data_IF_622820461348
#
_entry.id   IF_622820461348
#
_cell.length_a   1.000
_cell.length_b   1.000
_cell.length_c   1.000
_cell.angle_alpha   90.00
_cell.angle_beta   90.00
_cell.angle_gamma   90.00
#
_symmetry.space_group_name_H-M   'P 1'
#
loop_
_entity.id
_entity.type
_entity.pdbx_description
1 polymer ?
#
# COMPACT_ATOMS: atom_id res chain seq x y z
N UNK A 1 -32.96 -14.74 81.19
CA UNK A 1 -33.43 -15.99 81.84
C UNK A 1 -34.25 -16.75 80.98
N UNK A 2 -33.31 -17.92 80.93
CA UNK A 2 -34.10 -18.84 79.34
C UNK A 2 -32.87 -19.50 79.11
N UNK A 3 -32.27 -20.26 79.97
CA UNK A 3 -31.63 -21.73 79.39
C UNK A 3 -31.16 -22.46 78.61
N UNK A 4 -29.85 -22.57 78.44
CA UNK A 4 -28.52 -23.12 78.24
C UNK A 4 -28.99 -24.39 77.61
N UNK A 5 -28.05 -25.56 76.83
CA UNK A 5 -28.09 -26.88 76.90
C UNK A 5 -28.26 -27.95 76.42
N UNK A 6 -26.94 -28.30 75.56
CA UNK A 6 -26.67 -29.61 75.23
C UNK A 6 -26.64 -30.40 73.93
N UNK A 7 -26.24 -30.86 73.22
CA UNK A 7 -24.83 -31.86 73.11
C UNK A 7 -24.27 -31.96 71.63
N UNK A 8 -23.06 -31.72 71.64
CA UNK A 8 -21.74 -32.65 71.17
C UNK A 8 -22.18 -33.42 69.95
N UNK A 9 -20.77 -33.27 69.15
CA UNK A 9 -19.93 -34.06 69.17
C UNK A 9 -18.48 -34.13 67.85
N UNK A 10 -17.22 -34.44 68.47
CA UNK A 10 -16.02 -34.37 67.61
C UNK A 10 -15.94 -34.53 66.48
N UNK A 11 -14.67 -33.91 65.94
CA UNK A 11 -13.51 -34.24 65.48
C UNK A 11 -12.57 -33.63 63.98
N UNK A 12 -11.43 -32.93 65.16
CA UNK A 12 -10.29 -32.70 64.15
C UNK A 12 -9.76 -32.87 62.90
N UNK A 13 -9.00 -31.63 63.19
CA UNK A 13 -7.71 -31.06 62.20
C UNK A 13 -7.51 -31.00 60.85
N UNK A 14 -7.12 -29.17 61.20
CA UNK A 14 -5.78 -29.33 60.62
C UNK A 14 -5.84 -28.64 59.04
N UNK A 15 -4.97 -27.87 58.32
CA UNK A 15 -3.89 -26.57 58.36
C UNK A 15 -3.88 -25.86 57.71
N UNK A 16 -3.98 -24.30 57.77
CA UNK A 16 -3.03 -23.62 57.03
C UNK A 16 -3.10 -23.51 55.43
N UNK A 17 -3.43 -22.21 55.12
CA UNK A 17 -3.37 -20.98 55.03
C UNK A 17 -2.87 -19.94 53.93
N UNK A 18 -3.80 -18.91 53.93
CA UNK A 18 -2.99 -17.59 52.87
C UNK A 18 -3.77 -17.46 51.72
N UNK A 19 -4.22 -15.87 52.00
CA UNK A 19 -4.11 -14.98 50.89
C UNK A 19 -5.37 -14.88 49.29
N UNK A 20 -6.03 -13.81 50.20
CA UNK A 20 -6.54 -13.09 48.96
C UNK A 20 -5.76 -12.21 48.20
N UNK A 21 -6.46 -12.67 46.86
CA UNK A 21 -5.69 -11.27 46.05
C UNK A 21 -7.51 -11.10 44.29
N UNK A 22 -7.71 -9.59 44.98
CA UNK A 22 -7.79 -9.10 43.97
C UNK A 22 -8.10 -9.24 42.21
N UNK A 23 -9.36 -8.97 42.23
CA UNK A 23 -10.06 -8.76 40.74
C UNK A 23 -9.55 -7.98 39.57
N UNK A 24 -8.71 -7.96 38.38
CA UNK A 24 -8.72 -7.36 37.26
C UNK A 24 -9.39 -7.91 36.39
N UNK A 25 -9.07 -6.49 35.95
CA UNK A 25 -10.39 -6.02 34.36
C UNK A 25 -11.01 -6.85 33.46
N UNK A 26 -12.08 -6.61 33.16
CA UNK A 26 -12.63 -7.62 31.76
C UNK A 26 -11.90 -6.72 30.81
N UNK A 27 -11.45 -7.79 29.81
CA UNK A 27 -11.00 -7.20 28.21
C UNK A 27 -12.14 -6.97 27.60
N UNK A 28 -12.26 -6.12 26.95
CA UNK A 28 -13.14 -5.82 26.24
C UNK A 28 -12.92 -6.89 25.05
N UNK A 29 -13.42 -7.59 24.63
CA UNK A 29 -13.92 -8.17 23.54
C UNK A 29 -14.51 -6.99 22.38
N UNK A 30 -13.60 -6.77 21.50
CA UNK A 30 -13.78 -6.15 19.88
C UNK A 30 -14.76 -7.03 19.58
N UNK A 31 -15.77 -6.64 18.74
CA UNK A 31 -17.28 -7.71 18.37
C UNK A 31 -16.81 -8.41 17.18
N UNK A 32 -17.03 -9.73 17.49
CA UNK A 32 -16.65 -10.37 15.67
C UNK A 32 -17.43 -9.71 14.69
N UNK A 33 -16.56 -9.55 13.34
CA UNK A 33 -17.42 -9.20 12.22
C UNK A 33 -19.21 -9.67 12.30
N UNK A 34 -19.88 -9.13 12.46
CA UNK A 34 -21.35 -9.78 11.75
C UNK A 34 -20.93 -10.20 10.61
N UNK A 35 -21.49 -11.36 10.13
CA UNK A 35 -21.95 -11.48 9.41
C UNK A 35 -23.54 -11.82 9.09
N UNK A 36 -24.04 -11.10 7.94
CA UNK A 36 -25.18 -11.77 7.50
C UNK A 36 -25.97 -10.63 6.99
N UNK A 37 -25.34 -9.59 6.05
CA UNK A 37 -26.70 -9.45 4.78
C UNK A 37 -25.49 -10.02 3.51
N UNK A 38 -26.34 -11.24 2.98
CA UNK A 38 -26.05 -11.29 1.71
C UNK A 38 -26.58 -10.46 0.72
N UNK A 39 -26.24 -9.12 0.76
CA UNK A 39 -26.16 -8.28 -0.36
C UNK A 39 -25.40 -8.22 -1.03
N UNK A 40 -24.98 -8.05 -2.01
CA UNK A 40 -23.83 -8.28 -3.57
C UNK A 40 -23.37 -7.21 -2.74
N UNK A 41 -21.98 -7.43 -2.52
CA UNK A 41 -20.93 -6.55 -2.02
C UNK A 41 -20.21 -6.27 -3.43
N UNK A 42 -19.33 -4.73 -3.57
CA UNK A 42 -18.70 -3.99 -4.34
C UNK A 42 -17.64 -3.89 -3.82
N UNK A 43 -16.36 -3.99 -4.48
CA UNK A 43 -15.18 -2.65 -3.60
C UNK A 43 -14.94 -2.15 -5.19
N UNK A 44 -14.56 -0.75 -4.96
CA UNK A 44 -13.87 0.06 -5.87
C UNK A 44 -12.76 0.48 -5.57
N UNK A 45 -11.87 0.90 -6.40
CA UNK A 45 -10.78 1.37 -5.92
C UNK A 45 -10.38 2.31 -6.75
N UNK A 46 -9.85 3.16 -6.69
CA UNK A 46 -9.07 4.60 -7.07
C UNK A 46 -8.37 5.31 -6.66
N UNK A 47 -7.15 5.98 -7.30
CA UNK A 47 -5.93 6.63 -7.08
C UNK A 47 -6.13 8.04 -6.16
N UNK A 48 -5.56 8.29 -5.43
CA UNK A 48 -5.21 9.64 -4.47
C UNK A 48 -3.71 9.78 -4.57
N UNK A 49 -3.46 11.28 -5.02
CA UNK A 49 -2.33 11.95 -4.18
C UNK A 49 -2.03 11.82 -2.97
N UNK A 50 -0.65 11.84 -2.33
CA UNK A 50 -0.33 12.15 -1.16
C UNK A 50 -1.32 12.93 -0.31
N UNK A 51 -1.25 14.34 -0.83
CA UNK A 51 -1.97 15.17 -0.15
C UNK A 51 -3.63 14.60 -0.01
N UNK A 52 -4.30 14.28 -1.02
CA UNK A 52 -5.74 14.05 -1.09
C UNK A 52 -5.88 13.05 0.01
N UNK A 53 -5.19 12.13 -0.14
CA UNK A 53 -5.23 10.92 0.78
C UNK A 53 -4.69 11.29 2.41
N UNK A 54 -3.81 12.34 2.51
CA UNK A 54 -4.35 12.78 3.81
C UNK A 54 -5.23 13.77 4.23
N UNK A 55 -6.03 14.30 3.37
CA UNK A 55 -6.71 15.14 3.66
C UNK A 55 -8.60 14.35 3.71
N UNK A 56 -8.28 13.15 3.12
CA UNK A 56 -9.68 11.80 3.25
C UNK A 56 -9.11 11.10 4.82
N UNK A 57 -8.15 11.07 4.86
CA UNK A 57 -8.06 10.49 6.35
C UNK A 57 -8.06 11.24 7.43
N UNK A 58 -8.09 12.56 7.56
CA UNK A 58 -8.34 13.83 7.96
C UNK A 58 -7.12 13.82 9.77
N UNK A 59 -7.37 14.40 10.61
CA UNK A 59 -6.31 14.75 11.75
C UNK A 59 -6.79 13.47 12.81
N UNK A 60 -6.01 12.60 13.15
CA UNK A 60 -6.37 11.43 13.59
C UNK A 60 -7.73 10.26 12.61
N UNK A 61 -7.75 10.49 11.56
CA UNK A 61 -8.46 9.38 11.26
C UNK A 61 -9.94 9.86 11.38
N UNK A 62 -9.91 11.49 11.58
CA UNK A 62 -11.61 12.01 11.70
C UNK A 62 -12.40 12.09 10.64
N UNK A 63 -11.78 12.17 9.56
CA UNK A 63 -12.53 12.60 7.91
C UNK A 63 -13.13 11.07 7.72
N UNK A 64 -12.34 10.32 7.74
CA UNK A 64 -11.90 8.47 7.29
C UNK A 64 -13.47 8.66 7.88
N UNK A 65 -13.25 8.01 9.24
CA UNK A 65 -14.30 7.75 9.92
C UNK A 65 -15.71 8.32 10.20
N UNK A 66 -15.62 9.23 9.92
CA UNK A 66 -16.95 10.27 9.59
C UNK A 66 -17.28 9.46 7.81
N UNK A 67 -16.61 9.39 7.02
CA UNK A 67 -17.02 8.99 5.66
C UNK A 67 -17.74 7.65 6.32
N UNK A 68 -16.79 6.76 6.52
CA UNK A 68 -17.27 5.25 6.86
C UNK A 68 -18.80 5.17 7.40
N UNK A 69 -19.07 5.86 8.75
CA UNK A 69 -19.90 6.24 9.79
C UNK A 69 -21.12 6.38 8.64
N UNK A 70 -21.22 7.24 7.77
CA UNK A 70 -22.20 8.23 7.01
C UNK A 70 -22.56 7.44 5.71
N UNK A 71 -21.44 6.81 5.52
CA UNK A 71 -21.86 6.01 4.07
C UNK A 71 -22.22 4.42 4.52
N UNK A 72 -22.02 3.94 5.43
CA UNK A 72 -21.92 2.82 5.93
C UNK A 72 -21.02 1.95 5.30
N UNK A 73 -20.13 1.97 4.36
CA UNK A 73 -19.22 1.86 3.51
C UNK A 73 -17.90 1.64 4.10
N UNK A 74 -17.09 0.50 4.23
CA UNK A 74 -15.90 0.19 4.70
C UNK A 74 -14.85 1.01 3.65
N UNK A 75 -14.13 1.96 4.23
CA UNK A 75 -12.75 2.63 3.37
C UNK A 75 -11.52 2.41 4.17
N UNK A 76 -10.45 1.53 2.74
CA UNK A 76 -9.50 1.57 3.03
C UNK A 76 -8.56 2.45 2.58
N UNK A 77 -6.95 2.99 2.94
CA UNK A 77 -6.21 3.44 2.08
C UNK A 77 -5.20 2.40 1.93
N UNK A 78 -4.29 2.58 1.07
CA UNK A 78 -2.91 1.85 0.88
C UNK A 78 -2.00 3.13 1.76
N UNK A 79 -1.19 1.88 2.85
CA UNK A 79 -0.39 2.55 3.34
C UNK A 79 0.94 3.66 2.78
N UNK A 80 1.47 4.56 3.87
CA UNK A 80 2.11 5.80 3.23
C UNK A 80 3.13 5.26 2.32
N UNK A 81 3.78 6.06 1.41
CA UNK A 81 4.52 4.93 0.47
C UNK A 81 4.12 3.74 0.00
N UNK A 82 2.64 3.23 -0.15
CA UNK A 82 2.10 2.38 -0.21
C UNK A 82 1.30 2.99 -2.00
N UNK A 83 2.24 3.14 -3.04
CA UNK A 83 1.66 3.84 -4.60
C UNK A 83 1.25 2.49 -4.96
N UNK A 84 -0.02 2.79 -6.20
CA UNK A 84 -0.02 1.84 -7.57
C UNK A 84 0.90 2.12 -8.15
N UNK A 85 1.50 1.20 -8.79
CA UNK A 85 2.56 1.30 -10.01
C UNK A 85 2.89 2.50 -10.73
N UNK A 86 3.95 2.68 -11.26
CA UNK A 86 4.53 3.30 -12.04
C UNK A 86 3.66 5.16 -11.52
N UNK A 87 3.18 5.09 -10.85
CA UNK A 87 2.34 6.55 -10.21
C UNK A 87 3.06 6.87 -8.54
N UNK A 88 2.48 7.86 -8.24
CA UNK A 88 3.00 8.25 -6.56
C UNK A 88 1.84 8.20 -5.84
N UNK A 89 0.69 7.57 -6.52
CA UNK A 89 -0.43 8.00 -6.03
C UNK A 89 -0.89 6.70 -5.16
N UNK A 90 -1.50 7.04 -3.70
CA UNK A 90 -1.88 5.93 -2.58
C UNK A 90 -3.57 5.53 -3.31
N UNK A 91 -3.79 4.14 -3.15
CA UNK A 91 -4.94 3.61 -3.46
C UNK A 91 -5.99 3.61 -2.91
N UNK A 92 -7.38 4.06 -2.81
CA UNK A 92 -8.39 4.15 -1.58
C UNK A 92 -8.85 2.82 -2.28
N UNK A 93 -9.63 2.25 -1.28
CA UNK A 93 -10.37 1.23 -1.48
C UNK A 93 -11.90 1.03 -0.50
N UNK A 94 -12.78 1.48 -1.09
CA UNK A 94 -14.38 1.32 -0.59
C UNK A 94 -14.71 0.30 -1.17
N UNK A 95 -15.40 -0.27 0.10
CA UNK A 95 -16.21 -1.79 -0.26
C UNK A 95 -17.55 -1.57 0.73
N UNK A 96 -18.66 -2.44 0.02
CA UNK A 96 -19.74 -2.50 1.06
C UNK A 96 -21.01 -2.63 0.06
N UNK A 97 -22.23 -2.42 0.10
CA UNK A 97 -23.29 -2.45 -0.61
C UNK A 97 -22.83 -0.92 -1.92
N UNK A 98 -23.77 -1.67 -3.20
CA UNK A 98 -23.26 -0.49 -4.05
C UNK A 98 -23.67 0.83 -4.01
N UNK A 99 -24.75 0.75 -3.18
CA UNK A 99 -25.28 2.49 -2.81
C UNK A 99 -24.20 3.10 -2.03
N UNK A 100 -23.80 2.37 -0.83
CA UNK A 100 -22.99 2.57 0.28
C UNK A 100 -21.86 3.02 0.03
N UNK A 101 -21.21 2.46 -1.34
CA UNK A 101 -20.11 2.65 -1.58
C UNK A 101 -20.12 3.63 -2.53
N UNK A 102 -21.31 4.13 -3.43
CA UNK A 102 -21.57 5.49 -4.15
C UNK A 102 -21.54 6.44 -3.28
N UNK A 103 -22.36 6.63 -1.98
CA UNK A 103 -22.52 7.39 -0.61
C UNK A 103 -20.79 8.07 -0.65
N UNK A 104 -20.01 6.71 -0.47
CA UNK A 104 -18.71 6.80 -0.04
C UNK A 104 -17.90 7.45 -0.69
N UNK A 105 -18.05 7.39 -2.07
CA UNK A 105 -17.06 8.09 -3.54
C UNK A 105 -17.59 9.49 -3.70
N UNK A 106 -18.88 9.94 -3.56
CA UNK A 106 -19.63 11.47 -3.05
C UNK A 106 -18.92 11.90 -2.17
N UNK A 107 -19.02 11.56 -1.15
CA UNK A 107 -18.05 12.08 -0.20
C UNK A 107 -16.74 12.42 -0.32
N UNK A 108 -15.96 11.18 -0.47
CA UNK A 108 -14.37 11.90 -0.67
C UNK A 108 -14.49 12.33 -2.26
N UNK A 109 -14.96 12.32 -3.40
CA UNK A 109 -14.88 13.35 -4.32
C UNK A 109 -15.35 14.65 -4.13
N UNK A 110 -16.25 14.98 -3.60
CA UNK A 110 -17.12 16.30 -3.19
C UNK A 110 -15.86 16.83 -1.75
N UNK A 111 -14.82 16.21 -0.92
CA UNK A 111 -14.14 16.37 0.02
C UNK A 111 -12.62 17.10 -0.71
N UNK A 112 -12.47 16.56 -2.01
CA UNK A 112 -11.15 16.94 -3.03
C UNK A 112 -11.46 17.70 -3.92
N UNK A 113 -12.18 17.78 -4.43
CA UNK A 113 -13.21 19.35 -5.33
C UNK A 113 -13.00 20.52 -4.44
N UNK A 114 -13.47 20.29 -2.91
CA UNK A 114 -13.32 21.83 -2.17
C UNK A 114 -12.41 21.88 -1.65
N UNK A 115 -11.32 21.10 -1.07
CA UNK A 115 -9.83 21.36 -0.65
C UNK A 115 -8.79 22.32 -2.35
N UNK A 116 -9.46 21.78 -3.44
CA UNK A 116 -9.05 22.00 -4.48
C UNK A 116 -9.07 23.99 -4.62
N UNK A 117 -10.34 23.94 -4.45
CA UNK A 117 -10.85 25.53 -4.85
C UNK A 117 -10.28 26.11 -3.92
N UNK A 118 -9.71 25.46 -2.65
CA UNK A 118 -9.38 26.48 -1.36
C UNK A 118 -7.59 26.80 -1.55
N UNK A 119 -7.21 26.19 -2.26
CA UNK A 119 -5.97 26.12 -3.34
C UNK A 119 -4.89 26.65 -4.11
N UNK A 120 -6.05 27.03 -5.08
CA UNK A 120 -5.95 27.47 -5.73
C UNK A 120 -6.79 29.03 -6.15
N UNK A 121 -7.05 29.48 -5.20
CA UNK A 121 -7.85 31.03 -4.27
C UNK A 121 -9.16 31.15 -5.51
N UNK A 122 -10.06 30.36 -5.54
CA UNK A 122 -10.93 30.33 -5.97
C UNK A 122 -11.37 29.94 -7.76
N UNK A 123 -9.68 29.74 -8.71
CA UNK A 123 -9.97 30.17 -10.00
C UNK A 123 -9.72 27.96 -10.63
N UNK A 124 -10.40 27.31 -10.06
CA UNK A 124 -10.21 26.34 -10.11
C UNK A 124 -11.54 25.54 -11.42
N UNK A 125 -10.57 24.59 -12.47
CA UNK A 125 -11.36 24.37 -13.30
C UNK A 125 -12.42 23.01 -12.49
N UNK A 126 -13.88 23.49 -12.78
CA UNK A 126 -14.97 22.13 -11.56
C UNK A 126 -14.56 21.17 -12.06
N UNK A 127 -13.84 20.40 -13.59
CA UNK A 127 -13.82 19.36 -14.41
C UNK A 127 -12.28 18.88 -13.90
N UNK A 128 -12.67 18.05 -12.66
CA UNK A 128 -11.64 16.94 -12.44
C UNK A 128 -11.66 15.73 -12.91
N UNK A 129 -10.18 15.03 -12.38
CA UNK A 129 -10.46 13.72 -12.76
C UNK A 129 -10.15 12.77 -12.12
N UNK A 130 -10.26 11.78 -12.39
CA UNK A 130 -10.85 10.54 -11.27
C UNK A 130 -10.34 9.28 -12.01
N UNK A 131 -9.34 8.38 -11.28
CA UNK A 131 -8.44 7.20 -11.75
C UNK A 131 -9.16 5.96 -11.08
N UNK A 132 -9.94 5.14 -12.16
CA UNK A 132 -10.41 3.94 -11.26
C UNK A 132 -9.57 3.13 -11.78
N UNK A 133 -9.12 1.91 -10.51
CA UNK A 133 -8.67 0.64 -10.57
C UNK A 133 -9.14 -0.56 -11.24
N UNK A 134 -8.91 -0.87 -11.82
CA UNK A 134 -9.62 -2.40 -13.10
C UNK A 134 -8.82 -3.46 -13.22
N UNK A 135 -9.58 -4.32 -12.99
CA UNK A 135 -8.86 -5.84 -13.30
C UNK A 135 -8.35 -5.87 -15.11
N UNK A 136 -7.76 -6.34 -15.60
CA UNK A 136 -7.69 -5.85 -17.15
C UNK A 136 -8.34 -6.95 -17.54
N UNK A 137 -9.09 -8.27 -16.61
CA UNK A 137 -10.00 -9.03 -16.86
C UNK A 137 -11.32 -8.63 -17.25
N UNK A 138 -11.48 -7.59 -16.58
CA UNK A 138 -13.12 -7.03 -16.66
C UNK A 138 -13.51 -5.48 -17.30
N UNK A 139 -11.87 -4.86 -17.90
CA UNK A 139 -12.10 -4.05 -18.87
C UNK A 139 -12.85 -4.20 -19.82
N UNK A 140 -12.94 -5.59 -20.05
CA UNK A 140 -13.73 -6.29 -21.65
C UNK A 140 -15.38 -5.72 -21.50
N UNK A 141 -15.66 -5.85 -20.40
CA UNK A 141 -17.12 -5.92 -19.67
C UNK A 141 -17.09 -4.39 -19.78
N UNK A 142 -16.76 -3.13 -19.63
CA UNK A 142 -16.66 -1.84 -19.80
C UNK A 142 -16.86 -1.38 -20.99
N UNK A 143 -15.81 -1.86 -21.87
CA UNK A 143 -15.42 -1.55 -23.18
C UNK A 143 -16.91 -2.05 -24.09
N UNK A 144 -17.48 -3.48 -23.88
CA UNK A 144 -18.23 -3.76 -24.62
C UNK A 144 -17.76 -4.00 -25.83
N UNK A 145 -18.78 -4.68 -27.27
CA UNK A 145 -17.94 -5.22 -28.83
C UNK A 145 -18.18 -3.87 -29.14
N UNK A 146 -17.07 -3.81 -29.81
CA UNK A 146 -16.88 -2.66 -30.48
C UNK A 146 -16.73 -1.33 -29.96
N UNK A 147 -16.41 -1.04 -28.48
CA UNK A 147 -16.74 0.10 -27.48
C UNK A 147 -18.38 0.72 -27.63
N UNK A 148 -18.85 -0.13 -28.22
CA UNK A 148 -20.65 0.07 -27.97
C UNK A 148 -21.07 0.58 -26.02
N UNK A 149 -20.74 -0.29 -25.34
CA UNK A 149 -20.87 0.27 -24.21
C UNK A 149 -20.02 1.65 -23.32
N UNK A 150 -18.92 1.49 -23.29
CA UNK A 150 -17.86 2.46 -22.71
C UNK A 150 -18.34 3.99 -23.91
N UNK A 151 -19.23 3.91 -24.78
CA UNK A 151 -19.53 5.03 -25.69
C UNK A 151 -21.14 5.50 -25.05
N UNK A 152 -21.76 4.26 -24.58
CA UNK A 152 -23.13 4.69 -23.94
C UNK A 152 -23.14 5.06 -22.52
N UNK A 153 -21.82 4.95 -21.97
CA UNK A 153 -21.73 5.62 -20.29
C UNK A 153 -20.99 6.93 -20.47
N UNK A 154 -20.57 7.00 -21.43
CA UNK A 154 -19.77 8.45 -22.41
C UNK A 154 -21.08 9.51 -22.63
N UNK A 155 -21.73 8.73 -23.33
CA UNK A 155 -23.34 9.64 -23.18
C UNK A 155 -24.21 10.07 -22.72
N UNK A 156 -24.40 8.77 -21.49
CA UNK A 156 -25.54 8.74 -20.18
C UNK A 156 -24.32 9.68 -19.30
N UNK A 157 -23.11 9.69 -18.97
CA UNK A 157 -22.76 10.67 -17.92
C UNK A 157 -22.52 11.80 -17.79
N UNK A 158 -22.54 12.24 -19.65
CA UNK A 158 -21.68 13.62 -20.16
C UNK A 158 -20.10 13.74 -19.66
N UNK A 159 -19.81 12.36 -18.82
CA UNK A 159 -18.11 12.61 -18.68
C UNK A 159 -17.08 12.02 -19.76
N UNK A 160 -15.54 12.86 -19.71
CA UNK A 160 -14.75 11.77 -20.50
C UNK A 160 -14.68 10.34 -19.65
N UNK A 161 -14.43 9.37 -20.78
CA UNK A 161 -14.03 8.11 -20.05
C UNK A 161 -13.40 7.47 -21.13
N UNK A 162 -11.89 7.24 -20.08
CA UNK A 162 -10.91 7.04 -21.12
C UNK A 162 -10.24 5.27 -20.24
N UNK A 163 -9.67 4.45 -20.88
CA UNK A 163 -8.99 3.39 -20.45
C UNK A 163 -7.40 3.25 -20.72
N UNK A 164 -6.88 3.03 -20.11
CA UNK A 164 -5.43 2.93 -20.31
C UNK A 164 -4.60 1.90 -20.57
N UNK A 165 -3.69 1.87 -22.00
CA UNK A 165 -3.72 0.45 -22.64
C UNK A 165 -2.94 -0.53 -22.24
N UNK A 166 -2.98 -1.37 -22.71
CA UNK A 166 -2.59 -2.58 -22.42
C UNK A 166 -1.05 -2.84 -21.97
N UNK A 167 -0.53 -2.05 -23.33
CA UNK A 167 0.77 -2.14 -22.75
C UNK A 167 1.31 -0.87 -22.11
N UNK A 168 0.78 -0.21 -21.60
CA UNK A 168 0.92 0.60 -20.12
C UNK A 168 1.17 0.04 -18.95
N UNK A 169 0.83 -1.30 -19.16
CA UNK A 169 0.53 -1.87 -17.67
C UNK A 169 2.46 -2.11 -17.21
N UNK A 170 2.67 -2.42 -16.17
CA UNK A 170 3.79 -2.89 -15.42
C UNK A 170 4.29 -4.01 -15.72
N UNK A 171 5.20 -5.20 -15.99
CA UNK A 171 5.11 -6.43 -15.81
C UNK A 171 4.56 -7.18 -14.42
N UNK A 172 3.64 -7.66 -14.61
CA UNK A 172 3.11 -8.62 -13.37
C UNK A 172 1.87 -7.68 -13.08
N UNK A 173 1.51 -6.91 -13.21
CA UNK A 173 0.50 -5.96 -12.99
C UNK A 173 -0.41 -6.55 -13.89
N UNK A 174 -1.85 -6.32 -13.24
CA UNK A 174 -3.01 -7.30 -14.21
C UNK A 174 -4.13 -6.09 -14.36
N UNK A 175 -3.82 -4.83 -13.61
CA UNK A 175 -5.05 -4.07 -13.58
C UNK A 175 -4.15 -2.49 -14.53
N UNK A 176 -5.80 -1.68 -15.00
CA UNK A 176 -5.80 -0.99 -15.46
C UNK A 176 -6.47 -0.07 -15.13
N UNK A 177 -5.99 1.22 -15.38
CA UNK A 177 -7.02 2.50 -15.05
C UNK A 177 -8.05 2.77 -15.85
N UNK A 178 -9.02 3.42 -15.45
CA UNK A 178 -10.10 4.11 -16.50
C UNK A 178 -10.29 5.39 -15.65
N UNK A 179 -9.82 5.96 -16.32
CA UNK A 179 -9.89 7.31 -16.22
C UNK A 179 -11.31 8.05 -16.58
N UNK A 180 -11.57 8.81 -15.38
CA UNK A 180 -12.94 9.59 -15.52
C UNK A 180 -13.03 11.51 -15.45
N UNK A 181 -13.46 11.96 -16.89
CA UNK A 181 -12.91 13.39 -16.50
C UNK A 181 -14.23 14.12 -16.74
N UNK A 182 -14.65 15.08 -15.39
CA UNK A 182 -15.85 16.19 -15.83
C UNK A 182 -16.56 16.87 -14.50
N UNK A 183 -17.32 16.98 -14.94
CA UNK A 183 -17.93 17.72 -13.04
C UNK A 183 -17.98 16.71 -12.23
N UNK A 184 -18.04 17.12 -10.44
CA UNK A 184 -18.72 15.96 -9.97
C UNK A 184 -19.82 15.21 -9.85
N UNK A 185 -21.23 15.44 -10.56
CA UNK A 185 -21.95 15.29 -11.03
C UNK A 185 -22.21 14.29 -12.08
N UNK A 186 -21.22 14.44 -13.89
CA UNK A 186 -21.02 13.70 -14.47
C UNK A 186 -19.94 12.42 -13.87
N UNK A 187 -19.37 12.88 -13.15
CA UNK A 187 -17.99 11.51 -12.55
C UNK A 187 -18.99 10.55 -11.85
N UNK A 188 -19.57 11.52 -10.84
CA UNK A 188 -20.40 10.39 -10.21
C UNK A 188 -21.49 9.45 -10.88
N UNK A 189 -21.89 9.83 -11.95
CA UNK A 189 -22.88 9.23 -12.96
C UNK A 189 -22.15 8.31 -13.55
N UNK A 190 -20.71 8.58 -14.42
CA UNK A 190 -19.85 7.78 -15.01
C UNK A 190 -19.69 6.43 -14.23
N UNK A 191 -19.19 6.56 -12.66
CA UNK A 191 -18.85 6.10 -11.62
C UNK A 191 -19.56 5.37 -11.33
N UNK A 192 -21.20 5.21 -11.42
CA UNK A 192 -22.13 4.46 -10.89
C UNK A 192 -22.96 3.60 -11.74
N UNK A 193 -22.62 4.14 -12.73
CA UNK A 193 -22.48 2.53 -14.48
C UNK A 193 -21.51 1.53 -14.51
N UNK A 194 -20.38 2.57 -14.36
CA UNK A 194 -19.52 1.70 -13.92
C UNK A 194 -19.31 0.32 -13.21
N UNK A 195 -19.92 0.98 -12.28
CA UNK A 195 -19.94 0.11 -10.67
C UNK A 195 -20.86 -1.17 -11.17
N UNK A 196 -21.99 -0.66 -11.37
CA UNK A 196 -23.02 -1.69 -11.94
C UNK A 196 -22.58 -2.61 -12.81
N UNK A 197 -21.99 -2.29 -13.78
CA UNK A 197 -21.41 -3.48 -14.66
C UNK A 197 -20.47 -3.91 -14.40
N UNK A 198 -19.05 -3.60 -13.37
CA UNK A 198 -18.42 -4.57 -12.72
C UNK A 198 -19.32 -5.49 -11.62
N UNK A 199 -19.94 -5.10 -10.86
CA UNK A 199 -20.95 -6.29 -9.99
C UNK A 199 -21.88 -7.15 -10.90
N UNK A 200 -21.90 -7.02 -12.02
CA UNK A 200 -22.44 -8.29 -12.64
C UNK A 200 -21.16 -9.13 -13.53
N UNK A 201 -20.02 -8.66 -13.32
CA UNK A 201 -18.54 -9.28 -13.80
C UNK A 201 -18.04 -10.32 -12.24
N UNK A 202 -18.63 -11.53 -12.55
CA UNK A 202 -17.99 -12.74 -11.93
C UNK A 202 -16.41 -12.70 -11.51
N UNK A 203 -15.51 -12.47 -12.42
CA UNK A 203 -14.33 -12.00 -12.32
C UNK A 203 -13.86 -10.88 -11.54
N UNK A 204 -14.84 -10.08 -11.79
CA UNK A 204 -14.45 -8.30 -10.96
C UNK A 204 -14.67 -8.96 -9.08
N UNK A 205 -15.77 -9.84 -9.10
CA UNK A 205 -16.34 -9.86 -7.25
C UNK A 205 -15.02 -11.11 -7.02
N UNK A 206 -14.48 -12.08 -7.98
CA UNK A 206 -13.73 -13.15 -7.33
C UNK A 206 -12.09 -12.53 -6.79
N UNK A 207 -11.86 -11.49 -7.63
CA UNK A 207 -10.51 -10.93 -7.70
C UNK A 207 -10.72 -9.63 -6.48
N UNK A 208 -11.52 -9.53 -5.94
CA UNK A 208 -11.64 -8.04 -4.63
C UNK A 208 -11.48 -8.57 -3.63
N UNK A 209 -11.29 -9.47 -3.12
CA UNK A 209 -10.76 -9.82 -1.59
C UNK A 209 -8.85 -9.94 -1.34
N UNK A 210 -8.79 -9.14 -2.61
CA UNK A 210 -7.02 -8.95 -2.29
C UNK A 210 -6.92 -7.59 -1.41
N UNK A 211 -6.79 -7.36 -0.27
CA UNK A 211 -6.09 -5.68 0.00
C UNK A 211 -4.69 -5.32 -0.47
N UNK A 212 -5.03 -4.52 -1.37
CA UNK A 212 -3.80 -3.93 -2.09
C UNK A 212 -2.99 -4.75 -2.59
N UNK A 213 -2.97 -5.89 -3.50
CA UNK A 213 -1.74 -7.09 -4.09
C UNK A 213 -0.34 -5.87 -4.46
N UNK A 214 0.22 -4.91 -4.67
CA UNK A 214 0.83 -4.54 -5.04
C UNK A 214 1.47 -4.27 -3.62
N UNK A 215 1.37 -4.45 -2.88
CA UNK A 215 2.67 -4.46 -1.65
C UNK A 215 3.43 -5.99 -1.58
N UNK A 216 3.30 -6.75 -2.40
CA UNK A 216 3.47 -8.47 -2.43
C UNK A 216 4.03 -8.78 -3.77
N UNK A 217 4.48 -8.01 -4.57
CA UNK A 217 5.44 -8.44 -5.64
C UNK A 217 7.10 -8.10 -5.55
N UNK A 218 7.38 -8.77 -4.53
CA UNK A 218 8.76 -9.44 -4.65
C UNK A 218 8.60 -10.96 -3.75
N UNK A 219 8.39 -11.71 -5.22
CA UNK A 219 8.37 -12.89 -4.77
C UNK A 219 9.59 -13.40 -3.82
N UNK A 220 9.81 -13.60 -2.58
CA UNK A 220 10.85 -14.46 -2.11
C UNK A 220 9.89 -15.45 -2.00
N UNK A 221 11.31 -16.79 -2.36
CA UNK A 221 10.97 -17.88 -3.11
C UNK A 221 12.05 -18.57 -1.38
N UNK A 222 10.76 -19.15 -0.71
CA UNK A 222 10.27 -20.02 0.19
C UNK A 222 11.03 -21.48 -0.03
N UNK A 223 12.67 -21.45 0.33
CA UNK A 223 12.51 -22.59 0.71
C UNK A 223 13.02 -22.81 2.40
N UNK A 224 11.72 -23.33 2.68
CA UNK A 224 11.55 -23.97 4.35
C UNK A 224 12.43 -25.47 3.99
N UNK A 225 13.25 -25.78 5.23
CA UNK A 225 12.85 -27.16 5.59
C UNK A 225 12.17 -27.14 6.84
N UNK A 226 11.17 -27.94 7.39
CA UNK A 226 11.61 -28.67 8.48
C UNK A 226 11.95 -28.21 10.02
N UNK A 227 10.79 -28.36 10.86
CA UNK A 227 11.26 -28.93 12.26
C UNK A 227 12.31 -28.09 13.21
N UNK A 228 11.12 -27.96 14.82
CA UNK A 228 11.77 -27.69 15.98
C UNK A 228 11.14 -26.54 17.04
N UNK A 229 10.47 -26.91 17.45
CA UNK A 229 10.49 -27.34 18.59
C UNK A 229 10.70 -25.35 20.10
N UNK A 230 9.47 -24.61 20.26
CA UNK A 230 9.57 -24.66 21.39
C UNK A 230 10.34 -23.07 22.09
N UNK A 231 9.60 -21.96 22.75
CA UNK A 231 10.18 -20.88 23.53
C UNK A 231 9.35 -20.21 23.70
N UNK A 232 8.92 -19.94 25.19
CA UNK A 232 8.17 -18.68 25.96
C UNK A 232 8.78 -17.71 26.21
N UNK A 233 7.77 -16.41 25.84
CA UNK A 233 8.50 -15.11 27.13
C UNK A 233 9.31 -14.62 27.48
N UNK A 234 9.78 -12.90 28.04
CA UNK A 234 8.55 -12.06 27.89
C UNK A 234 9.12 -10.78 28.06
N UNK A 235 8.06 -9.70 28.60
CA UNK A 235 8.23 -8.25 27.82
C UNK A 235 8.59 -7.74 28.99
N UNK A 236 9.35 -6.39 28.98
CA UNK A 236 9.35 -4.80 29.86
C UNK A 236 10.60 -4.54 29.56
N UNK A 237 11.12 -2.90 29.29
CA UNK A 237 10.43 -1.89 30.13
C UNK A 237 10.50 -0.55 29.13
N UNK A 238 10.05 0.28 29.33
CA UNK A 238 10.12 2.01 29.55
C UNK A 238 11.58 2.85 29.45
N UNK A 239 11.88 3.63 28.33
CA UNK A 239 11.78 4.89 29.21
C UNK A 239 12.28 6.09 27.93
N UNK A 240 11.65 7.20 27.82
CA UNK A 240 11.97 8.84 27.14
C UNK A 240 12.15 9.35 25.86
N UNK A 241 11.41 9.95 25.22
CA UNK A 241 11.69 11.55 24.77
C UNK A 241 12.83 11.18 23.22
N UNK A 242 12.41 12.47 22.88
CA UNK A 242 12.72 13.69 21.45
C UNK A 242 13.04 13.10 20.06
N UNK A 243 12.72 13.18 19.32
CA UNK A 243 13.20 14.26 18.25
C UNK A 243 13.34 12.92 16.71
N UNK A 244 12.38 13.55 15.56
CA UNK A 244 12.45 12.79 14.18
C UNK A 244 11.94 11.71 13.70
N UNK A 245 11.48 11.81 13.09
CA UNK A 245 11.65 10.68 11.27
C UNK A 245 11.88 9.56 11.71
N UNK A 246 10.68 8.63 11.70
CA UNK A 246 10.95 7.00 11.30
C UNK A 246 9.94 6.44 10.42
N UNK A 247 9.74 6.73 9.04
CA UNK A 247 9.14 5.72 8.33
C UNK A 247 9.78 5.87 6.79
N UNK A 248 10.52 6.40 7.42
CA UNK A 248 12.16 5.89 5.72
C UNK A 248 12.68 5.14 6.01
N UNK A 249 11.99 4.14 6.06
CA UNK A 249 12.68 2.59 5.94
C UNK A 249 13.36 2.43 4.07
N UNK A 250 14.06 3.18 3.68
CA UNK A 250 14.96 2.82 2.69
C UNK A 250 14.55 1.73 1.77
N UNK A 251 14.46 1.58 1.18
CA UNK A 251 14.27 0.93 -0.17
C UNK A 251 15.72 0.59 -0.50
N UNK A 252 15.96 -0.43 -0.52
CA UNK A 252 17.65 -0.60 -0.97
C UNK A 252 17.61 -2.06 -2.02
N UNK A 253 17.89 -1.81 -2.90
CA UNK A 253 18.49 -2.54 -3.74
C UNK A 253 20.25 -3.22 -3.95
N UNK A 254 20.41 -4.03 -4.18
CA UNK A 254 21.55 -4.88 -4.13
C UNK A 254 22.39 -5.10 -6.01
N UNK A 255 23.44 -4.30 -6.47
CA UNK A 255 23.52 -5.05 -8.08
C UNK A 255 25.00 -5.17 -7.76
N UNK A 256 24.55 -6.44 -8.72
CA UNK A 256 26.43 -6.92 -8.76
C UNK A 256 27.26 -5.95 -9.89
N UNK A 257 28.49 -5.83 -9.18
CA UNK A 257 29.66 -4.96 -10.09
C UNK A 257 30.36 -5.88 -10.37
N UNK A 258 31.37 -6.72 -11.24
CA UNK A 258 32.54 -6.92 -11.51
C UNK A 258 33.79 -6.35 -10.95
N UNK A 259 34.68 -6.90 -10.19
CA UNK A 259 35.63 -6.37 -8.86
C UNK A 259 36.71 -5.73 -10.10
N UNK A 260 36.44 -5.85 -11.36
CA UNK A 260 37.72 -5.28 -12.09
C UNK A 260 37.21 -3.71 -12.66
N UNK A 261 35.62 -3.78 -12.54
CA UNK A 261 35.00 -2.47 -13.26
C UNK A 261 34.58 -1.76 -11.97
N UNK A 262 35.06 -1.81 -9.84
CA UNK A 262 34.22 -1.10 -9.25
C UNK A 262 35.37 0.18 -9.07
N UNK A 263 35.99 -0.29 -9.66
CA UNK A 263 37.09 1.20 -9.45
C UNK A 263 36.45 2.24 -10.29
N UNK A 264 35.52 2.25 -11.40
CA UNK A 264 35.20 3.06 -12.31
C UNK A 264 33.68 3.53 -11.41
N UNK A 265 33.02 2.96 -10.87
CA UNK A 265 32.43 3.43 -9.92
C UNK A 265 32.45 4.28 -9.16
N UNK A 266 33.32 3.66 -8.19
CA UNK A 266 34.07 4.14 -7.50
C UNK A 266 34.58 5.72 -7.54
N UNK A 267 35.49 6.11 -8.45
CA UNK A 267 36.41 6.94 -8.70
C UNK A 267 37.79 7.02 -7.84
N UNK A 268 38.79 7.95 -8.15
CA UNK A 268 39.69 8.35 -7.52
C UNK A 268 39.57 9.23 -6.56
N UNK A 269 39.95 8.85 -5.43
CA UNK A 269 39.48 9.19 -4.13
C UNK A 269 37.80 8.92 -3.89
N UNK A 270 37.00 8.19 -4.57
CA UNK A 270 35.67 8.15 -4.09
C UNK A 270 35.05 9.22 -4.62
N UNK A 271 35.29 9.83 -5.71
CA UNK A 271 34.68 11.12 -5.83
C UNK A 271 33.23 10.77 -7.41
N UNK A 272 33.75 9.30 -7.81
CA UNK A 272 32.39 9.08 -8.88
C UNK A 272 31.43 8.68 -8.20
N UNK A 273 31.46 8.04 -7.09
CA UNK A 273 30.42 7.33 -6.19
C UNK A 273 29.56 8.67 -5.49
N UNK A 274 30.64 9.51 -4.84
CA UNK A 274 29.76 10.53 -4.28
C UNK A 274 28.98 11.51 -5.48
N UNK A 275 29.59 11.40 -6.32
CA UNK A 275 28.49 12.22 -7.32
C UNK A 275 27.41 11.29 -7.85
N UNK A 276 27.09 10.57 -8.13
CA UNK A 276 26.36 9.30 -8.32
C UNK A 276 25.28 9.29 -6.96
N UNK A 277 25.83 9.50 -5.97
CA UNK A 277 24.73 9.37 -4.23
C UNK A 277 24.39 10.54 -4.47
N UNK A 278 25.33 12.14 -4.96
CA UNK A 278 24.52 13.52 -4.93
C UNK A 278 23.57 13.55 -6.02
N UNK A 279 23.63 13.40 -7.39
CA UNK A 279 23.08 13.19 -7.85
C UNK A 279 21.21 12.70 -8.03
N UNK A 280 21.72 11.34 -7.55
CA UNK A 280 20.62 10.26 -7.78
C UNK A 280 19.58 10.59 -6.30
N UNK A 281 20.41 10.84 -4.97
CA UNK A 281 19.90 11.42 -3.91
C UNK A 281 19.50 10.11 -3.20
N UNK A 282 20.48 9.22 -3.92
CA UNK A 282 20.52 7.69 -3.15
C UNK A 282 22.01 7.60 -2.70
N UNK A 283 21.58 6.87 -0.88
CA UNK A 283 22.74 6.63 -0.24
C UNK A 283 23.05 5.50 -0.86
N UNK A 284 24.45 4.84 -1.10
CA UNK A 284 25.40 3.95 -2.02
C UNK A 284 26.77 2.93 -1.10
N UNK A 285 26.61 2.02 -1.11
CA UNK A 285 27.30 1.40 -0.25
C UNK A 285 27.91 0.17 -0.80
N UNK A 286 29.18 0.19 -0.97
CA UNK A 286 29.86 -1.05 -1.73
C UNK A 286 30.41 -1.98 -0.76
N UNK A 287 30.33 -3.29 -0.36
CA UNK A 287 30.98 -4.70 -0.15
C UNK A 287 32.47 -3.60 -0.11
N UNK A 288 33.15 -4.79 0.91
CA UNK A 288 34.73 -4.33 0.99
C UNK A 288 35.39 -5.21 0.25
N UNK A 289 36.83 -5.47 -0.59
CA UNK A 289 37.68 -6.20 -1.13
C UNK A 289 37.72 -7.81 -0.52
N UNK A 290 37.27 -8.38 -1.13
CA UNK A 290 37.11 -9.85 -1.46
C UNK A 290 35.91 -10.30 -0.68
N UNK A 291 34.62 -9.26 -0.46
CA UNK A 291 33.43 -9.46 -0.07
C UNK A 291 32.22 -9.80 -1.84
N UNK A 292 32.47 -10.79 -2.23
CA UNK A 292 31.93 -10.61 -3.21
C UNK A 292 30.16 -11.74 -2.75
N UNK A 293 28.91 -11.87 -4.12
CA UNK A 293 28.27 -12.19 -4.11
C UNK A 293 28.44 -13.71 -4.35
N UNK A 294 28.00 -14.73 -3.45
CA UNK A 294 27.57 -16.00 -3.44
C UNK A 294 27.81 -16.76 -4.84
N UNK A 295 28.85 -17.12 -5.44
CA UNK A 295 28.83 -17.84 -6.63
C UNK A 295 29.48 -17.43 -8.01
N UNK A 296 29.66 -15.78 -7.27
CA UNK A 296 30.22 -15.44 -8.62
C UNK A 296 31.43 -14.19 -8.16
N UNK A 297 32.22 -13.15 -9.21
CA UNK A 297 33.30 -12.65 -8.46
C UNK A 297 32.69 -10.95 -8.35
N UNK A 298 31.67 -10.84 -8.03
CA UNK A 298 30.82 -9.62 -8.42
C UNK A 298 30.91 -9.08 -6.87
N UNK A 299 31.14 -7.98 -6.57
CA UNK A 299 31.44 -6.59 -5.81
C UNK A 299 29.64 -6.39 -5.45
N UNK A 300 29.29 -6.40 -4.18
CA UNK A 300 28.20 -5.74 -3.93
C UNK A 300 28.16 -4.68 -4.08
N UNK A 301 26.88 -3.69 -4.94
CA UNK A 301 26.68 -2.51 -4.55
C UNK A 301 24.99 -2.15 -3.74
N UNK A 302 25.06 -1.51 -2.87
CA UNK A 302 23.93 -1.76 -2.25
C UNK A 302 23.65 0.02 -2.62
N UNK A 303 22.38 0.03 -3.29
CA UNK A 303 21.78 1.53 -3.34
C UNK A 303 20.43 1.30 -2.68
N UNK A 304 20.37 2.33 -1.83
CA UNK A 304 18.91 2.42 -0.77
C UNK A 304 18.75 4.15 -0.70
N UNK A 305 17.87 4.84 -0.99
CA UNK A 305 17.07 5.93 -1.29
C UNK A 305 15.28 5.70 -1.75
N UNK A 306 15.35 6.98 -2.35
CA UNK A 306 13.41 6.90 -2.97
C UNK A 306 13.96 5.90 -4.37
N UNK A 307 12.90 5.50 -4.70
CA UNK A 307 12.40 4.22 -5.98
C UNK A 307 13.31 5.16 -7.18
N UNK A 308 13.11 6.63 -7.49
CA UNK A 308 13.69 7.13 -8.41
C UNK A 308 14.96 7.61 -8.32
N UNK A 309 15.58 7.78 -6.82
CA UNK A 309 17.43 7.68 -6.66
C UNK A 309 17.63 6.53 -6.69
N UNK A 310 17.53 5.30 -6.66
CA UNK A 310 17.97 3.95 -6.60
C UNK A 310 17.79 3.65 -8.33
N UNK A 311 17.02 4.07 -9.09
CA UNK A 311 16.74 3.84 -10.52
C UNK A 311 17.64 4.73 -10.90
N UNK A 312 17.91 6.36 -10.67
CA UNK A 312 19.18 7.13 -11.46
C UNK A 312 20.08 6.56 -10.64
N UNK A 313 20.43 6.51 -9.31
CA UNK A 313 21.93 5.27 -9.35
C UNK A 313 22.05 4.26 -10.15
N UNK A 314 21.18 3.25 -10.41
CA UNK A 314 21.20 2.37 -11.26
C UNK A 314 21.71 2.40 -12.76
N UNK A 315 21.10 3.23 -13.21
CA UNK A 315 21.31 3.82 -14.16
C UNK A 315 23.06 4.44 -14.72
N UNK A 316 23.07 5.47 -13.76
CA UNK A 316 23.99 5.98 -13.50
C UNK A 316 25.72 4.58 -13.45
N UNK A 317 25.20 4.11 -12.52
CA UNK A 317 26.36 3.25 -12.46
C UNK A 317 26.57 2.06 -13.62
N UNK A 318 24.93 1.66 -14.42
CA UNK A 318 25.23 1.12 -15.37
C UNK A 318 25.94 1.15 -16.27
N UNK A 319 26.01 3.15 -16.75
CA UNK A 319 26.51 3.42 -17.95
C UNK A 319 28.08 3.93 -17.82
N UNK A 320 28.49 3.80 -16.03
CA UNK A 320 29.90 4.10 -15.77
C UNK A 320 30.76 2.49 -16.29
N UNK A 321 29.94 1.68 -16.04
CA UNK A 321 30.29 0.04 -16.22
C UNK A 321 30.40 -0.06 -17.53
N UNK A 322 29.56 0.03 -18.54
CA UNK A 322 29.19 -0.15 -19.61
C UNK A 322 29.96 0.61 -20.64
N UNK A 323 30.73 1.86 -20.43
CA UNK A 323 31.47 2.86 -21.00
C UNK A 323 33.19 1.86 -21.27
N UNK A 324 33.07 0.86 -20.69
CA UNK A 324 34.72 -0.26 -20.58
C UNK A 324 34.53 -1.19 -21.59
N UNK A 325 32.89 -1.46 -22.12
CA UNK A 325 32.95 -3.00 -22.85
C UNK A 325 32.65 -2.52 -24.23
N UNK A 326 33.97 -1.06 -24.72
CA UNK A 326 34.02 -0.62 -26.07
C UNK A 326 35.54 -0.07 -25.99
N UNK A 327 36.03 0.04 -25.00
CA UNK A 327 37.82 0.12 -24.87
C UNK A 327 38.23 -0.94 -24.91
N UNK A 328 38.21 -2.03 -24.29
CA UNK A 328 39.26 -3.08 -24.86
C UNK A 328 38.74 -4.05 -26.10
N UNK A 329 38.01 -3.58 -27.14
CA UNK A 329 38.08 -4.10 -28.33
C UNK A 329 39.07 -3.52 -29.17
N UNK A 330 40.03 -2.07 -28.88
CA UNK A 330 40.73 -1.56 -29.68
C UNK A 330 42.18 -1.52 -29.25
N UNK A 331 42.20 -2.30 -28.25
CA UNK A 331 43.59 -2.77 -27.82
C UNK A 331 44.06 -4.05 -28.04
N UNK A 332 43.90 -5.04 -28.75
CA UNK A 332 44.13 -6.18 -29.13
C UNK A 332 43.99 -6.20 -31.12
N UNK A 333 43.88 -5.12 -31.53
CA UNK A 333 44.36 -4.95 -32.92
C UNK A 333 45.66 -4.74 -32.91
#
# INVERSE_FOLDING_TARGET
MAMEGGAQSDYNSSTEGLQEHSSSPRKSLSPPPSSDHEGNTISVKFLLSNAEAGSIIGKGGSTISDFQIRSGARIQLSRNNEFFPGTMDRIVMVSGPVEDVLKAVDFILNKLLCESYVEDGGNVDPRSKVRLVVPNSSCGGIIGKGGAMIKAFIEDSHAGIKISSQDDNFPGLHDRLVIVTGTLGEQMRAIELILHKLAEDSHYIQNMNAPFPYAAVYVGMNYGPRNGVGGRFPANRYQNNVQSNSEDRNNSVTIGVADEHIGLVLGRNGRSIMEISQQSGARIKISDRGDFISGTSDRKVTITGSQRAISMAESMISQKVARVSESDEFVKG
#
